data_IF_344320897701
#
_entry.id   IF_344320897701
#
_cell.length_a   1.000
_cell.length_b   1.000
_cell.length_c   1.000
_cell.angle_alpha   90.00
_cell.angle_beta   90.00
_cell.angle_gamma   90.00
#
_symmetry.space_group_name_H-M   'P 1'
#
loop_
_entity.id
_entity.type
_entity.pdbx_description
1 polymer ?
#
# COMPACT_ATOMS: atom_id res chain seq x y z
N UNK A 1 23.32 38.24 -29.24
CA UNK A 1 23.04 37.22 -27.95
C UNK A 1 21.92 36.45 -27.26
N UNK A 2 21.05 36.12 -28.10
CA UNK A 2 19.89 35.40 -27.59
C UNK A 2 19.47 34.32 -28.35
N UNK A 3 18.75 33.09 -27.88
CA UNK A 3 18.27 32.39 -27.96
C UNK A 3 18.71 30.52 -28.36
N UNK A 4 18.94 30.34 -26.99
CA UNK A 4 19.66 28.81 -26.73
C UNK A 4 18.12 28.63 -26.13
N UNK A 5 17.48 28.01 -27.06
CA UNK A 5 15.75 27.02 -26.85
C UNK A 5 16.69 25.60 -26.18
N UNK A 6 16.59 25.64 -24.90
CA UNK A 6 16.85 23.83 -24.27
C UNK A 6 15.54 22.51 -25.08
N UNK A 7 16.56 21.82 -25.61
CA UNK A 7 16.38 20.82 -26.11
C UNK A 7 14.92 20.17 -25.51
N UNK A 8 13.88 19.55 -26.24
CA UNK A 8 12.95 18.42 -26.17
C UNK A 8 13.21 17.44 -25.32
N UNK A 9 12.70 17.47 -24.22
CA UNK A 9 12.31 16.08 -23.58
C UNK A 9 11.33 14.92 -23.95
N UNK A 10 11.55 13.63 -24.13
CA UNK A 10 10.77 12.98 -25.32
C UNK A 10 10.05 12.46 -24.46
N UNK A 11 8.39 12.98 -25.51
CA UNK A 11 7.34 11.99 -24.97
C UNK A 11 7.36 10.38 -25.02
N UNK A 12 8.10 10.49 -24.58
CA UNK A 12 7.77 8.35 -24.14
C UNK A 12 8.76 7.86 -22.84
N UNK A 13 7.94 8.53 -21.54
CA UNK A 13 8.13 7.70 -20.47
C UNK A 13 6.82 7.45 -20.10
N UNK A 14 5.97 6.46 -19.63
CA UNK A 14 4.79 5.99 -19.22
C UNK A 14 4.81 7.22 -17.90
N UNK A 15 3.38 7.93 -17.82
CA UNK A 15 3.52 9.30 -17.16
C UNK A 15 4.17 8.96 -15.46
N UNK A 16 4.90 9.08 -15.17
CA UNK A 16 5.17 9.56 -14.23
C UNK A 16 4.32 8.62 -13.22
N UNK A 17 4.78 7.54 -12.61
CA UNK A 17 4.08 6.24 -11.80
C UNK A 17 4.12 7.30 -10.59
N UNK A 18 3.34 8.17 -9.90
CA UNK A 18 3.39 8.92 -8.62
C UNK A 18 4.19 8.05 -7.86
N UNK A 19 5.35 8.40 -7.52
CA UNK A 19 6.01 7.17 -6.57
C UNK A 19 5.77 7.82 -5.56
N UNK A 20 5.21 7.04 -4.76
CA UNK A 20 3.91 7.25 -3.46
C UNK A 20 5.42 7.83 -2.70
N UNK A 21 5.70 8.77 -2.43
CA UNK A 21 7.03 9.20 -1.53
C UNK A 21 6.68 8.92 -0.11
N UNK A 22 7.85 8.41 0.31
CA UNK A 22 8.06 7.81 1.87
C UNK A 22 7.85 9.11 2.79
N UNK A 23 6.30 9.07 3.14
CA UNK A 23 5.74 9.75 3.96
C UNK A 23 5.02 8.95 5.31
N UNK A 24 5.30 10.18 6.17
CA UNK A 24 4.19 9.35 7.24
C UNK A 24 3.37 10.64 7.23
N UNK A 25 1.98 9.99 7.75
CA UNK A 25 0.55 10.62 7.71
C UNK A 25 -0.50 9.97 6.41
N UNK A 26 -1.87 11.21 6.52
CA UNK A 26 -2.84 10.42 5.31
C UNK A 26 -2.13 10.46 3.87
N UNK A 27 -1.03 9.49 3.74
CA UNK A 27 -0.29 9.37 2.41
C UNK A 27 -0.97 8.18 1.48
N UNK A 28 -0.69 8.16 0.18
CA UNK A 28 -1.19 7.15 -0.72
C UNK A 28 0.03 5.63 -0.22
N UNK A 29 0.99 6.51 0.45
CA UNK A 29 2.29 5.51 0.08
C UNK A 29 1.88 4.56 1.66
N UNK A 30 1.52 5.10 2.59
CA UNK A 30 1.03 4.67 3.70
C UNK A 30 -0.67 4.07 3.86
N UNK A 31 -1.87 4.18 2.71
CA UNK A 31 -2.40 3.70 2.31
C UNK A 31 -2.38 2.27 1.95
N UNK A 32 -1.24 2.28 0.88
CA UNK A 32 -0.76 0.58 0.03
C UNK A 32 -0.13 0.07 1.41
N UNK A 33 0.84 0.66 2.08
CA UNK A 33 1.42 -0.29 3.00
C UNK A 33 0.41 -1.52 4.27
N UNK A 34 0.02 0.21 4.72
CA UNK A 34 -1.69 -0.64 5.66
C UNK A 34 -2.60 -1.46 4.94
N UNK A 35 -2.83 -1.07 3.80
CA UNK A 35 -3.41 -2.53 2.90
C UNK A 35 -2.89 -3.34 3.20
N UNK A 36 -1.39 -3.47 2.68
CA UNK A 36 -1.03 -4.97 2.87
C UNK A 36 -0.57 -5.43 4.05
N UNK A 37 -0.41 -4.99 5.26
CA UNK A 37 -0.74 -5.53 6.48
C UNK A 37 -1.49 -6.31 6.66
N UNK A 38 -3.22 -5.30 6.11
CA UNK A 38 -4.23 -5.63 6.68
C UNK A 38 -4.46 -7.31 5.61
N UNK A 39 -4.01 -7.03 4.52
CA UNK A 39 -3.91 -8.48 4.20
C UNK A 39 -3.66 -9.54 4.26
N UNK A 40 -2.17 -9.74 4.97
CA UNK A 40 -0.93 -10.32 5.78
C UNK A 40 -1.76 -10.80 7.06
N UNK A 41 -2.65 -9.77 7.68
CA UNK A 41 -3.23 -10.23 8.66
C UNK A 41 -4.51 -10.70 8.55
N UNK A 42 -5.11 -11.12 7.70
CA UNK A 42 -6.58 -11.50 7.64
C UNK A 42 -6.09 -12.71 6.90
N UNK A 43 -4.85 -12.83 6.34
CA UNK A 43 -4.66 -14.54 6.50
C UNK A 43 -4.14 -15.17 7.62
N UNK A 44 -3.33 -14.12 8.38
CA UNK A 44 -2.66 -14.93 9.31
C UNK A 44 -4.04 -15.28 9.95
N UNK A 45 -4.66 -14.70 9.97
CA UNK A 45 -5.86 -15.06 11.31
C UNK A 45 -6.94 -15.91 10.60
N UNK A 46 -7.37 -16.31 9.35
CA UNK A 46 -7.73 -17.02 8.51
C UNK A 46 -6.82 -19.02 8.75
N UNK A 47 -5.48 -18.65 8.70
CA UNK A 47 -4.82 -19.55 9.36
C UNK A 47 -4.90 -19.87 10.85
N UNK A 48 -4.88 -19.02 11.85
CA UNK A 48 -4.69 -19.19 13.20
C UNK A 48 -6.33 -19.93 13.98
N UNK A 49 -6.97 -19.17 13.27
CA UNK A 49 -8.52 -20.19 13.19
C UNK A 49 -8.53 -21.70 12.96
N UNK A 50 -7.98 -21.55 11.38
CA UNK A 50 -7.91 -22.84 11.24
C UNK A 50 -6.96 -24.35 12.17
N UNK A 51 -5.78 -23.60 12.45
CA UNK A 51 -5.07 -24.34 13.48
C UNK A 51 -5.37 -24.27 14.97
N UNK A 52 -6.06 -23.07 15.53
CA UNK A 52 -6.75 -23.40 16.92
C UNK A 52 -8.03 -23.80 17.07
N UNK A 53 -8.95 -23.85 15.78
CA UNK A 53 -10.03 -24.38 15.38
C UNK A 53 -11.17 -23.19 16.54
N UNK A 54 -10.48 -21.80 16.50
CA UNK A 54 -11.14 -20.67 17.97
C UNK A 54 -11.24 -19.64 17.16
N UNK A 55 -12.66 -19.41 17.05
CA UNK A 55 -12.76 -18.22 16.12
C UNK A 55 -12.43 -16.83 17.17
N UNK A 56 -12.26 -15.47 16.13
CA UNK A 56 -11.88 -14.24 16.80
C UNK A 56 -13.15 -14.03 17.59
N UNK A 57 -14.47 -14.39 17.19
CA UNK A 57 -15.41 -13.75 17.99
C UNK A 57 -15.76 -14.55 19.30
N UNK A 58 -15.03 -15.78 19.61
CA UNK A 58 -14.54 -16.33 20.80
C UNK A 58 -13.83 -15.64 21.34
N UNK A 59 -12.86 -15.38 20.61
CA UNK A 59 -11.89 -14.38 21.76
C UNK A 59 -12.39 -12.83 21.97
N UNK A 60 -13.12 -12.26 20.96
CA UNK A 60 -13.67 -11.23 21.74
C UNK A 60 -14.99 -11.62 22.62
N UNK A 61 -15.59 -12.66 22.92
CA UNK A 61 -16.75 -12.81 23.49
C UNK A 61 -17.72 -12.84 23.61
N UNK A 62 -17.81 -12.61 21.89
CA UNK A 62 -19.46 -12.82 21.18
C UNK A 62 -19.98 -13.86 20.80
N UNK A 63 -19.92 -15.05 21.14
CA UNK A 63 -20.55 -16.35 21.53
C UNK A 63 -21.12 -16.78 22.86
#
# INVERSE_FOLDING_TARGET
MSSSTPPSTDSNSPPNSTEAEPGFGWTRYAEKINGRFAMVGFILLLGLEFFTGQDLFTWLGLR
#
